data_IF_755726406209
#
_entry.id   IF_755726406209
#
_cell.length_a   1.000
_cell.length_b   1.000
_cell.length_c   1.000
_cell.angle_alpha   90.00
_cell.angle_beta   90.00
_cell.angle_gamma   90.00
#
_symmetry.space_group_name_H-M   'P 1'
#
loop_
_entity.id
_entity.type
_entity.pdbx_description
1 polymer ?
#
# COMPACT_ATOMS: atom_id res chain seq x y z
N UNK A 1 -28.48 -29.10 1.60
CA UNK A 1 -28.95 -28.49 0.21
C UNK A 1 -28.26 -27.05 0.77
N UNK A 2 -27.36 -26.63 -0.17
CA UNK A 2 -27.07 -25.36 0.21
C UNK A 2 -28.05 -24.41 -0.15
N UNK A 3 -28.96 -23.82 1.13
CA UNK A 3 -29.51 -22.88 1.14
C UNK A 3 -29.24 -21.43 1.07
N UNK A 4 -30.04 -20.94 -0.60
CA UNK A 4 -29.93 -19.71 -1.25
C UNK A 4 -30.71 -19.14 -0.38
N UNK A 5 -30.16 -17.89 -0.31
CA UNK A 5 -31.86 -16.34 0.02
C UNK A 5 -31.45 -15.50 -0.94
N UNK A 6 -32.46 -15.00 -0.67
CA UNK A 6 -32.41 -13.48 -1.71
C UNK A 6 -32.56 -12.64 -0.35
N UNK A 7 -31.53 -11.24 -1.03
CA UNK A 7 -30.98 -10.59 0.04
C UNK A 7 -30.58 -9.01 -0.83
N UNK A 8 -30.69 -7.81 -0.28
CA UNK A 8 -30.58 -6.23 -0.66
C UNK A 8 -29.15 -6.43 -0.30
N UNK A 9 -28.56 -5.71 -0.89
CA UNK A 9 -27.23 -4.92 -0.78
C UNK A 9 -26.97 -3.69 -0.39
N UNK A 10 -27.01 -2.98 0.88
CA UNK A 10 -26.91 -2.01 1.67
C UNK A 10 -25.74 -1.08 1.65
N UNK A 11 -24.66 -1.94 1.62
CA UNK A 11 -23.29 -0.99 1.91
C UNK A 11 -22.29 -1.71 0.97
N UNK A 12 -21.08 -1.65 1.02
CA UNK A 12 -20.04 -1.85 0.30
C UNK A 12 -18.25 -1.77 1.18
N UNK A 13 -17.76 -2.56 2.23
CA UNK A 13 -16.97 -2.44 2.83
C UNK A 13 -15.63 -1.63 2.08
N UNK A 14 -14.37 -1.53 2.91
CA UNK A 14 -13.52 -1.73 2.31
C UNK A 14 -12.48 -3.26 1.90
N UNK A 15 -12.04 -3.17 1.00
CA UNK A 15 -11.46 -4.62 0.64
C UNK A 15 -12.86 -5.60 -0.68
N UNK A 16 -14.26 -4.22 -0.84
CA UNK A 16 -14.54 -5.21 -1.47
C UNK A 16 -15.56 -6.24 -1.18
N UNK A 17 -16.15 -6.01 -0.02
CA UNK A 17 -17.24 -6.95 0.40
C UNK A 17 -18.40 -6.58 0.34
N UNK A 18 -19.40 -6.70 -0.02
CA UNK A 18 -21.08 -6.34 0.47
C UNK A 18 -21.41 -6.73 1.55
N UNK A 19 -22.31 -5.45 1.94
CA UNK A 19 -23.27 -6.18 3.13
C UNK A 19 -24.67 -6.41 2.51
N UNK A 20 -25.08 -7.45 3.13
CA UNK A 20 -26.41 -7.62 2.51
C UNK A 20 -27.54 -8.42 3.67
N UNK A 21 -28.70 -8.04 4.08
CA UNK A 21 -29.65 -8.26 4.82
C UNK A 21 -30.88 -9.34 4.33
N UNK A 22 -30.83 -9.85 5.29
CA UNK A 22 -31.84 -11.70 5.06
C UNK A 22 -32.85 -11.63 6.51
N UNK A 23 -34.05 -11.61 6.50
CA UNK A 23 -34.33 -11.90 7.64
C UNK A 23 -33.98 -11.76 8.98
N UNK A 24 -33.09 -10.17 9.26
CA UNK A 24 -32.84 -10.08 10.62
C UNK A 24 -30.81 -10.52 10.06
N UNK A 25 -30.76 -11.17 9.46
CA UNK A 25 -29.31 -11.56 9.66
C UNK A 25 -28.49 -10.50 8.59
N UNK A 26 -26.88 -10.33 8.88
CA UNK A 26 -26.01 -10.00 8.04
C UNK A 26 -25.23 -10.99 6.87
N UNK A 27 -25.37 -10.87 6.34
CA UNK A 27 -24.20 -11.53 4.93
C UNK A 27 -23.03 -10.77 4.44
N UNK A 28 -22.31 -11.07 4.63
CA UNK A 28 -20.78 -10.69 3.77
C UNK A 28 -20.29 -11.46 2.95
N UNK A 29 -20.52 -10.64 1.64
CA UNK A 29 -20.72 -11.38 -0.14
C UNK A 29 -19.89 -10.34 -0.51
N UNK A 30 -18.62 -11.18 -1.14
CA UNK A 30 -17.67 -10.52 -2.11
C UNK A 30 -18.89 -10.34 -3.53
N UNK A 31 -18.28 -9.68 -4.65
CA UNK A 31 -18.52 -9.00 -5.82
C UNK A 31 -19.93 -8.56 -6.29
N UNK A 32 -20.65 -7.81 -5.04
CA UNK A 32 -21.72 -7.46 -5.13
C UNK A 32 -21.82 -6.02 -5.13
N UNK A 33 -23.03 -4.87 -4.94
CA UNK A 33 -22.77 -3.61 -5.12
C UNK A 33 -24.01 -2.88 -4.42
N UNK A 34 -24.40 -2.10 -3.57
CA UNK A 34 -25.07 -1.54 -2.99
C UNK A 34 -26.25 -1.34 -3.94
N UNK A 35 -27.51 -1.07 -3.73
CA UNK A 35 -28.65 -1.49 -4.23
C UNK A 35 -28.41 -2.54 -5.21
N UNK A 36 -28.48 -3.20 -4.93
CA UNK A 36 -28.36 -4.78 -5.83
C UNK A 36 -29.46 -5.90 -4.85
N UNK A 37 -30.16 -6.60 -5.56
CA UNK A 37 -31.14 -7.88 -5.26
C UNK A 37 -30.46 -8.51 -5.66
N UNK A 38 -29.89 -9.82 -5.06
CA UNK A 38 -28.84 -10.79 -4.96
C UNK A 38 -29.47 -12.44 -4.50
N UNK A 39 -29.14 -13.15 -4.99
CA UNK A 39 -29.42 -14.98 -4.49
C UNK A 39 -27.86 -15.08 -3.98
N UNK A 40 -28.22 -15.44 -2.53
CA UNK A 40 -27.21 -15.46 -1.89
C UNK A 40 -26.94 -16.93 -1.13
N UNK A 41 -25.57 -17.85 -1.64
CA UNK A 41 -25.28 -19.30 -1.23
C UNK A 41 -24.48 -18.97 0.25
N UNK A 42 -24.96 -19.36 1.26
CA UNK A 42 -24.55 -19.02 2.98
C UNK A 42 -23.25 -20.20 2.47
N UNK A 43 -22.18 -19.52 2.95
CA UNK A 43 -20.76 -20.70 2.93
C UNK A 43 -20.67 -20.62 4.94
N UNK A 44 -20.46 -20.16 5.49
CA UNK A 44 -19.81 -20.10 6.91
C UNK A 44 -20.34 -19.02 7.40
N UNK A 45 -20.51 -19.32 9.08
CA UNK A 45 -20.63 -18.01 9.79
C UNK A 45 -19.57 -17.50 10.84
N UNK A 46 -19.41 -16.63 10.66
CA UNK A 46 -18.09 -16.16 11.56
C UNK A 46 -18.39 -14.83 12.21
N UNK A 47 -17.88 -14.11 13.89
CA UNK A 47 -17.84 -13.23 13.96
C UNK A 47 -19.66 -12.50 14.27
N UNK A 48 -20.60 -13.77 14.50
CA UNK A 48 -22.15 -12.89 14.02
C UNK A 48 -22.69 -12.46 12.43
N UNK A 49 -21.57 -13.10 11.74
CA UNK A 49 -22.31 -12.80 10.24
C UNK A 49 -21.77 -14.01 9.42
N UNK A 50 -22.65 -14.22 8.05
CA UNK A 50 -22.61 -14.88 7.79
C UNK A 50 -22.17 -14.35 5.88
N UNK A 51 -21.04 -15.52 5.86
CA UNK A 51 -20.10 -15.61 4.38
C UNK A 51 -20.72 -16.43 3.46
N UNK A 52 -21.10 -15.86 2.47
CA UNK A 52 -21.45 -16.22 1.30
C UNK A 52 -21.35 -15.91 -0.18
N UNK A 53 -21.60 -16.58 -1.35
CA UNK A 53 -21.12 -16.49 -2.25
C UNK A 53 -22.72 -15.86 -2.87
N UNK A 54 -22.75 -14.83 -3.78
CA UNK A 54 -23.86 -14.32 -4.91
C UNK A 54 -23.85 -15.38 -5.61
N UNK A 55 -25.13 -16.23 -6.06
CA UNK A 55 -24.99 -17.13 -7.24
C UNK A 55 -25.61 -16.49 -8.50
N UNK A 56 -26.65 -15.70 -8.12
CA UNK A 56 -27.04 -14.71 -8.98
C UNK A 56 -27.51 -13.21 -9.00
N UNK A 57 -27.34 -12.41 -9.59
CA UNK A 57 -27.58 -10.87 -9.33
C UNK A 57 -29.06 -10.91 -9.78
N UNK A 58 -29.91 -10.52 -9.16
CA UNK A 58 -31.58 -10.60 -9.39
C UNK A 58 -31.86 -9.16 -10.09
N UNK A 59 -31.26 -8.33 -9.33
CA UNK A 59 -31.31 -6.55 -10.00
C UNK A 59 -29.99 -5.72 -10.08
N UNK A 60 -28.98 -6.20 -11.30
CA UNK A 60 -27.50 -5.54 -10.97
C UNK A 60 -27.66 -4.28 -10.25
N UNK A 61 -26.83 -3.15 -9.99
CA UNK A 61 -26.68 -1.49 -9.55
C UNK A 61 -26.46 -0.78 -11.01
N UNK A 62 -26.58 0.30 -11.26
CA UNK A 62 -26.53 1.07 -12.28
C UNK A 62 -24.54 1.24 -12.39
N UNK A 63 -23.80 0.63 -11.53
CA UNK A 63 -22.71 0.96 -11.38
C UNK A 63 -21.74 0.09 -11.43
N UNK A 64 -22.54 -1.13 -11.84
CA UNK A 64 -21.38 -2.71 -12.31
C UNK A 64 -21.37 -2.57 -13.81
N UNK A 65 -20.11 -2.92 -13.57
CA UNK A 65 -19.89 -3.40 -14.71
C UNK A 65 -19.09 -4.60 -15.43
N UNK A 66 -18.73 -5.17 -16.82
CA UNK A 66 -17.83 -6.47 -16.67
C UNK A 66 -16.59 -6.32 -16.31
N UNK A 67 -15.97 -7.21 -15.13
CA UNK A 67 -14.22 -6.76 -15.21
C UNK A 67 -14.25 -6.94 -16.46
N UNK A 68 -12.75 -5.74 -16.81
CA UNK A 68 -11.93 -6.32 -18.06
C UNK A 68 -11.00 -7.09 -17.81
N UNK A 69 -10.55 -7.90 -16.91
CA UNK A 69 -9.47 -8.78 -16.75
C UNK A 69 -10.11 -10.42 -16.65
N UNK A 70 -10.13 -11.10 -17.52
CA UNK A 70 -10.18 -12.68 -17.85
C UNK A 70 -10.34 -13.24 -16.44
N UNK A 71 -9.41 -13.00 -15.57
CA UNK A 71 -9.35 -13.61 -13.91
C UNK A 71 -9.71 -13.08 -12.74
N UNK A 72 -10.58 -12.11 -13.36
CA UNK A 72 -10.85 -10.90 -12.17
C UNK A 72 -12.12 -11.74 -11.05
N UNK A 73 -12.63 -12.28 -11.58
CA UNK A 73 -13.66 -13.48 -10.24
C UNK A 73 -12.72 -14.22 -9.54
N UNK A 74 -11.68 -15.00 -10.25
CA UNK A 74 -10.99 -15.88 -9.17
C UNK A 74 -9.67 -15.14 -8.21
N UNK A 75 -9.05 -13.98 -9.40
CA UNK A 75 -7.59 -13.73 -8.76
C UNK A 75 -7.61 -12.82 -7.62
N UNK A 76 -7.50 -12.84 -6.53
CA UNK A 76 -7.97 -12.17 -5.13
C UNK A 76 -7.01 -10.73 -5.26
N UNK A 77 -6.32 -10.20 -6.35
CA UNK A 77 -5.65 -8.86 -6.47
C UNK A 77 -6.43 -7.45 -6.84
N UNK A 78 -7.88 -7.75 -7.77
CA UNK A 78 -8.00 -6.52 -7.89
C UNK A 78 -9.96 -7.19 -7.51
N UNK A 79 -10.81 -5.84 -6.35
CA UNK A 79 -11.73 -6.33 -5.96
C UNK A 79 -12.94 -5.60 -6.35
N UNK A 80 -12.49 -4.63 -6.94
CA UNK A 80 -13.93 -3.92 -7.32
C UNK A 80 -13.54 -3.35 -8.96
N UNK A 81 -13.20 -3.97 -9.75
CA UNK A 81 -13.09 -4.26 -11.28
C UNK A 81 -14.47 -4.15 -11.57
N UNK A 82 -15.54 -5.15 -11.08
CA UNK A 82 -16.98 -4.86 -11.54
C UNK A 82 -17.57 -3.71 -11.06
N UNK A 83 -16.70 -3.02 -10.52
CA UNK A 83 -17.73 -1.22 -10.46
C UNK A 83 -17.19 -0.26 -11.49
N UNK A 84 -17.68 0.45 -11.90
CA UNK A 84 -17.48 2.07 -12.70
C UNK A 84 -16.81 2.65 -11.81
N UNK A 85 -15.24 3.20 -12.61
CA UNK A 85 -14.27 3.71 -11.91
C UNK A 85 -15.20 5.01 -11.14
N UNK A 86 -15.75 5.81 -11.62
CA UNK A 86 -16.26 7.00 -10.89
C UNK A 86 -16.96 6.56 -9.31
N UNK A 87 -18.12 5.05 -9.56
CA UNK A 87 -18.41 4.58 -7.77
C UNK A 87 -17.62 4.38 -7.16
N UNK A 88 -16.25 3.71 -7.84
CA UNK A 88 -14.75 3.53 -7.34
C UNK A 88 -14.58 4.62 -6.17
N UNK A 89 -14.37 5.63 -6.95
CA UNK A 89 -13.62 6.48 -6.43
C UNK A 89 -14.88 7.50 -4.91
N UNK A 90 -16.00 7.06 -5.38
CA UNK A 90 -16.85 7.43 -4.23
C UNK A 90 -16.96 6.58 -3.49
N UNK A 91 -17.18 5.30 -3.61
CA UNK A 91 -17.30 3.98 -2.27
C UNK A 91 -15.65 4.27 -1.43
N UNK A 92 -14.70 4.60 -1.92
CA UNK A 92 -13.18 4.81 -1.54
C UNK A 92 -13.11 5.95 -0.31
N UNK A 93 -13.56 7.10 -1.45
CA UNK A 93 -13.96 8.35 -0.75
C UNK A 93 -14.86 8.37 0.20
N UNK A 94 -15.78 7.97 0.34
CA UNK A 94 -16.90 7.07 1.74
C UNK A 94 -16.05 6.64 2.64
N UNK A 95 -15.65 5.26 2.76
CA UNK A 95 -14.44 4.58 3.17
C UNK A 95 -13.46 5.61 4.25
N UNK A 96 -12.72 6.37 3.51
CA UNK A 96 -12.35 7.38 4.66
C UNK A 96 -13.06 8.73 5.07
N UNK A 97 -13.96 8.89 4.69
CA UNK A 97 -14.57 10.11 5.44
C UNK A 97 -15.41 9.60 6.46
N UNK A 98 -16.37 8.41 6.44
CA UNK A 98 -16.72 7.78 7.39
C UNK A 98 -16.19 7.06 8.16
N UNK A 99 -14.93 6.52 8.38
CA UNK A 99 -13.82 6.00 9.25
C UNK A 99 -13.18 7.42 10.08
N UNK A 100 -13.42 8.41 9.78
CA UNK A 100 -12.88 9.70 10.02
C UNK A 100 -14.12 10.58 10.68
N UNK A 101 -15.59 10.42 10.28
CA UNK A 101 -16.70 11.07 10.42
C UNK A 101 -16.61 11.98 11.66
N UNK A 102 -16.63 11.54 13.19
CA UNK A 102 -15.73 11.11 13.69
C UNK A 102 -15.18 12.97 14.65
N UNK A 103 -13.93 12.91 13.86
CA UNK A 103 -13.26 14.54 13.85
C UNK A 103 -13.22 15.58 12.62
N UNK A 104 -14.05 15.12 11.71
CA UNK A 104 -14.44 16.28 10.77
C UNK A 104 -15.31 17.22 11.43
N UNK A 105 -14.45 18.30 11.35
CA UNK A 105 -14.94 19.64 12.13
C UNK A 105 -15.87 20.64 10.70
N UNK A 106 -16.40 21.84 10.68
CA UNK A 106 -16.73 22.82 9.90
C UNK A 106 -15.35 23.27 8.80
N UNK A 107 -14.34 23.36 9.65
CA UNK A 107 -13.37 24.45 8.89
C UNK A 107 -12.14 23.27 8.80
N UNK A 108 -12.15 21.37 8.55
CA UNK A 108 -11.89 20.31 8.08
C UNK A 108 -12.04 20.57 6.71
N UNK A 109 -10.76 20.59 5.98
CA UNK A 109 -10.35 20.74 4.64
C UNK A 109 -10.19 19.38 4.23
N UNK A 110 -11.49 18.59 3.47
CA UNK A 110 -12.09 17.45 2.78
C UNK A 110 -11.62 17.08 1.28
N UNK A 111 -10.63 16.34 0.94
CA UNK A 111 -10.79 16.13 -0.87
C UNK A 111 -10.99 14.77 -0.70
N UNK A 112 -12.21 14.63 -1.75
CA UNK A 112 -12.08 13.49 -1.93
C UNK A 112 -10.87 11.94 -3.38
N UNK A 113 -10.97 11.61 -3.15
CA UNK A 113 -10.25 10.51 -4.49
C UNK A 113 -11.14 10.49 -5.83
N UNK A 114 -9.96 11.00 -7.03
CA UNK A 114 -11.33 11.07 -8.06
C UNK A 114 -10.74 10.01 -9.14
N UNK A 115 -10.06 8.69 -8.75
CA UNK A 115 -9.84 7.73 -8.89
C UNK A 115 -8.46 7.67 -10.00
N UNK A 116 -7.26 8.35 -9.19
CA UNK A 116 -5.84 8.47 -9.44
C UNK A 116 -5.46 7.39 -10.24
N UNK A 117 -4.96 7.48 -11.88
CA UNK A 117 -4.62 6.35 -12.15
C UNK A 117 -3.16 6.12 -12.31
N UNK A 118 -2.56 5.11 -11.60
CA UNK A 118 -1.63 4.16 -11.72
C UNK A 118 -1.36 2.99 -12.16
N UNK A 119 -0.55 2.24 -12.24
CA UNK A 119 -0.08 0.92 -12.57
C UNK A 119 0.63 0.21 -11.47
N UNK A 120 0.60 -0.90 -11.08
CA UNK A 120 1.48 -1.22 -9.88
C UNK A 120 3.10 -1.74 -10.63
N UNK A 121 3.88 -0.82 -10.19
CA UNK A 121 5.28 -1.37 -9.94
C UNK A 121 5.75 -2.21 -9.24
N UNK A 122 5.41 -2.75 -8.35
CA UNK A 122 6.30 -3.70 -7.32
C UNK A 122 5.03 -4.83 -7.26
N UNK A 123 5.69 -5.83 -7.36
CA UNK A 123 4.81 -7.06 -7.21
C UNK A 123 5.38 -8.13 -6.44
N UNK A 124 4.80 -9.09 -6.29
CA UNK A 124 5.34 -10.25 -5.18
C UNK A 124 4.45 -11.51 -6.34
N UNK A 125 4.64 -12.53 -7.22
CA UNK A 125 4.55 -13.40 -7.70
C UNK A 125 4.88 -14.92 -6.82
N UNK A 126 3.65 -15.30 -6.69
CA UNK A 126 3.73 -16.79 -6.24
C UNK A 126 3.88 -17.93 -7.60
N UNK A 127 4.77 -18.76 -6.89
CA UNK A 127 4.97 -20.06 -8.37
C UNK A 127 3.92 -21.25 -8.13
N UNK A 128 2.60 -21.42 -9.26
CA UNK A 128 1.81 -22.25 -9.65
C UNK A 128 2.30 -23.23 -10.30
N UNK A 129 1.75 -24.65 -10.43
CA UNK A 129 2.12 -25.68 -11.61
C UNK A 129 0.41 -25.99 -11.97
N UNK A 130 0.28 -26.12 -13.03
CA UNK A 130 -0.55 -26.87 -14.00
C UNK A 130 -0.47 -27.70 -14.85
N UNK A 131 -1.54 -27.93 -16.19
CA UNK A 131 -1.00 -28.78 -17.18
C UNK A 131 -0.15 -27.79 -18.01
N UNK A 132 -0.50 -26.55 -18.29
CA UNK A 132 0.75 -25.70 -18.91
C UNK A 132 2.17 -25.57 -18.51
N UNK A 133 2.44 -26.30 -17.23
CA UNK A 133 3.90 -26.56 -16.47
C UNK A 133 3.91 -25.17 -15.75
N UNK A 134 4.91 -25.01 -14.77
CA UNK A 134 4.93 -23.48 -14.36
C UNK A 134 4.52 -22.45 -14.22
N UNK A 135 4.11 -21.50 -13.59
CA UNK A 135 3.56 -19.90 -14.06
C UNK A 135 4.11 -19.09 -12.80
N UNK A 136 3.93 -18.04 -13.07
CA UNK A 136 3.65 -16.70 -11.78
C UNK A 136 2.45 -15.79 -11.63
N UNK A 137 1.96 -17.06 -10.27
CA UNK A 137 0.29 -15.94 -10.33
C UNK A 137 0.18 -15.18 -9.27
N UNK A 138 -1.02 -15.18 -8.81
CA UNK A 138 -1.67 -14.16 -7.58
C UNK A 138 -2.61 -15.06 -6.78
N UNK A 139 -2.64 -15.21 -5.35
CA UNK A 139 -3.45 -15.97 -5.34
C UNK A 139 -5.20 -15.98 -5.36
N UNK A 140 -5.70 -17.11 -5.41
CA UNK A 140 -7.21 -17.17 -5.69
C UNK A 140 -7.95 -16.38 -4.29
N UNK A 141 -8.62 -15.73 -4.04
CA UNK A 141 -9.43 -14.56 -3.20
C UNK A 141 -9.48 -15.72 -2.00
N UNK A 142 -8.87 -15.44 -0.78
CA UNK A 142 -9.01 -16.05 0.38
C UNK A 142 -8.41 -17.38 0.32
N UNK A 143 -7.88 -17.74 -0.69
CA UNK A 143 -6.82 -19.40 -0.72
C UNK A 143 -5.50 -19.15 -0.69
N UNK A 144 -4.54 -20.04 -0.80
CA UNK A 144 -2.94 -20.07 -1.14
C UNK A 144 -2.44 -20.18 -2.30
N UNK A 145 -3.66 -20.44 -3.56
CA UNK A 145 -3.74 -21.30 -4.48
C UNK A 145 -3.35 -20.36 -5.62
N UNK A 146 -2.48 -20.34 -6.49
CA UNK A 146 -2.09 -19.61 -7.66
C UNK A 146 -2.67 -19.26 -8.70
N UNK A 147 -2.96 -17.97 -8.98
CA UNK A 147 -3.98 -18.22 -10.51
C UNK A 147 -3.35 -17.93 -12.14
N UNK A 148 -2.97 -18.73 -12.49
CA UNK A 148 -2.42 -18.38 -13.75
C UNK A 148 -3.13 -17.27 -14.90
N UNK A 149 -2.53 -16.71 -15.43
CA UNK A 149 -3.11 -15.53 -16.02
C UNK A 149 -1.68 -14.58 -17.93
N UNK A 150 -2.53 -14.37 -18.35
CA UNK A 150 -2.02 -14.15 -19.65
C UNK A 150 -1.13 -12.61 -19.57
N UNK A 151 -2.04 -11.60 -18.91
CA UNK A 151 -1.60 -10.11 -18.64
C UNK A 151 -2.16 -9.89 -17.50
N UNK A 152 -1.43 -9.08 -16.37
CA UNK A 152 -2.17 -8.25 -15.34
C UNK A 152 -2.63 -6.70 -16.07
N UNK A 153 -3.73 -6.58 -16.29
CA UNK A 153 -4.00 -5.29 -16.60
C UNK A 153 -3.86 -3.98 -15.49
N UNK A 154 -3.13 -4.32 -14.08
CA UNK A 154 -3.12 -3.16 -13.50
C UNK A 154 -1.80 -2.80 -13.09
N UNK A 155 -0.37 -3.32 -13.74
CA UNK A 155 0.58 -4.44 -13.74
C UNK A 155 1.69 -2.97 -14.94
N UNK A 156 2.46 -2.74 -14.10
CA UNK A 156 3.32 -1.80 -15.27
C UNK A 156 3.71 -2.74 -16.52
N UNK A 157 4.05 -2.46 -17.75
CA UNK A 157 4.39 -3.61 -18.91
C UNK A 157 5.82 -4.14 -18.76
N UNK A 158 6.62 -3.46 -18.54
CA UNK A 158 8.40 -4.20 -17.44
C UNK A 158 7.64 -5.51 -17.16
N UNK A 159 7.03 -5.77 -16.14
CA UNK A 159 6.53 -6.15 -14.67
C UNK A 159 5.92 -7.70 -15.50
N UNK A 160 5.11 -6.88 -16.41
CA UNK A 160 4.64 -8.24 -17.41
C UNK A 160 5.25 -9.07 -18.35
N UNK A 161 6.42 -8.40 -19.15
CA UNK A 161 7.18 -9.02 -19.71
C UNK A 161 8.02 -10.12 -19.14
N UNK A 162 8.95 -9.35 -18.07
CA UNK A 162 9.54 -10.08 -16.83
C UNK A 162 8.82 -11.41 -16.31
N UNK A 163 7.16 -11.22 -16.05
CA UNK A 163 6.90 -12.61 -15.67
C UNK A 163 6.64 -13.65 -16.56
N UNK A 164 6.24 -13.22 -18.17
CA UNK A 164 6.19 -14.62 -19.16
C UNK A 164 7.30 -15.08 -19.17
N UNK A 165 8.80 -13.97 -19.16
CA UNK A 165 10.58 -14.41 -19.27
C UNK A 165 10.48 -15.21 -18.31
N UNK A 166 10.42 -15.28 -17.14
CA UNK A 166 10.23 -15.75 -16.02
C UNK A 166 9.61 -17.29 -16.11
N UNK A 167 9.06 -17.59 -16.28
CA UNK A 167 7.89 -18.62 -15.88
C UNK A 167 8.60 -19.84 -16.68
N UNK A 168 9.49 -20.15 -17.81
CA UNK A 168 10.39 -20.86 -18.78
C UNK A 168 11.57 -21.58 -17.68
N UNK A 169 11.95 -20.52 -16.96
CA UNK A 169 13.23 -20.19 -16.08
C UNK A 169 13.59 -20.03 -14.20
N UNK A 170 12.24 -20.15 -14.11
CA UNK A 170 12.71 -20.70 -12.60
C UNK A 170 13.23 -21.72 -11.89
N UNK A 171 14.24 -21.29 -11.51
CA UNK A 171 14.74 -22.42 -10.83
C UNK A 171 13.72 -22.77 -9.93
N UNK A 172 13.78 -24.66 -9.38
CA UNK A 172 12.87 -24.94 -8.89
C UNK A 172 12.78 -24.85 -6.98
N UNK A 173 13.94 -24.38 -6.55
CA UNK A 173 13.74 -23.76 -5.18
C UNK A 173 12.91 -22.54 -4.77
N UNK A 174 12.54 -21.76 -5.84
CA UNK A 174 11.88 -20.40 -5.97
C UNK A 174 10.75 -20.60 -6.00
N UNK A 175 9.43 -19.95 -4.31
CA UNK A 175 8.18 -20.07 -4.44
C UNK A 175 7.48 -18.84 -4.45
N UNK A 176 8.52 -17.49 -4.71
CA UNK A 176 7.92 -16.77 -5.61
C UNK A 176 9.17 -15.61 -5.86
N UNK A 177 8.27 -14.84 -6.49
CA UNK A 177 9.09 -13.90 -7.06
C UNK A 177 8.85 -12.54 -6.89
N UNK A 178 9.70 -11.84 -5.95
CA UNK A 178 9.15 -10.24 -6.09
C UNK A 178 9.89 -9.13 -6.94
N UNK A 179 9.21 -8.33 -7.38
CA UNK A 179 9.98 -7.29 -8.23
C UNK A 179 9.08 -5.70 -8.24
N UNK A 180 10.34 -5.11 -7.94
CA UNK A 180 9.95 -3.32 -7.89
C UNK A 180 10.74 -2.65 -8.83
N UNK A 181 9.82 -2.30 -10.14
CA UNK A 181 10.47 -1.21 -10.82
C UNK A 181 10.42 0.37 -10.45
N UNK A 182 11.65 0.49 -10.98
CA UNK A 182 12.58 1.86 -10.33
C UNK A 182 12.52 3.07 -11.64
N UNK A 183 13.19 3.80 -11.51
CA UNK A 183 13.28 5.12 -12.31
C UNK A 183 14.43 4.52 -13.70
N UNK A 184 15.35 3.69 -12.81
CA UNK A 184 16.46 3.43 -13.85
C UNK A 184 16.87 1.84 -13.91
N UNK A 185 16.02 1.41 -13.78
CA UNK A 185 16.06 -0.59 -13.35
C UNK A 185 14.83 -1.43 -13.08
N UNK A 186 15.43 -1.95 -12.52
CA UNK A 186 14.11 -3.02 -11.54
C UNK A 186 15.17 -3.87 -10.29
N UNK A 187 14.69 -4.36 -9.18
CA UNK A 187 15.28 -4.95 -8.18
C UNK A 187 13.75 -6.47 -8.80
N UNK A 188 14.63 -7.34 -8.82
CA UNK A 188 14.36 -9.00 -9.00
C UNK A 188 14.50 -9.71 -7.78
N UNK A 189 13.77 -10.47 -6.92
CA UNK A 189 14.46 -10.89 -5.88
C UNK A 189 13.59 -12.25 -5.90
N UNK A 190 14.16 -13.32 -6.08
CA UNK A 190 13.54 -14.54 -5.63
C UNK A 190 13.91 -15.24 -4.48
N UNK A 191 12.43 -15.75 -4.10
CA UNK A 191 12.68 -16.44 -2.68
C UNK A 191 12.15 -17.72 -2.64
N UNK A 192 13.36 -18.09 -2.21
CA UNK A 192 13.74 -19.78 -2.04
C UNK A 192 13.87 -19.72 -1.10
N UNK A 193 13.69 -21.43 -0.82
CA UNK A 193 13.27 -22.60 0.65
C UNK A 193 14.88 -23.34 0.95
N UNK A 194 16.06 -22.26 -0.13
CA UNK A 194 17.45 -23.06 0.08
C UNK A 194 17.97 -21.62 -0.19
N UNK A 195 19.27 -22.18 -0.11
CA UNK A 195 20.66 -21.43 -0.28
C UNK A 195 20.82 -20.81 -2.34
N UNK A 196 21.56 -19.56 -2.39
CA UNK A 196 21.55 -19.94 -4.13
C UNK A 196 21.88 -20.61 -4.59
N UNK A 197 22.03 -21.56 -5.88
CA UNK A 197 22.66 -22.53 -5.98
C UNK A 197 23.42 -21.99 -7.35
N UNK A 198 24.47 -22.27 -7.76
CA UNK A 198 25.97 -21.81 -7.93
C UNK A 198 25.42 -21.87 -10.12
N UNK A 199 24.61 -20.38 -10.37
CA UNK A 199 24.31 -19.90 -11.32
C UNK A 199 25.40 -19.36 -12.50
N UNK A 200 26.15 -19.77 -13.00
CA UNK A 200 26.99 -19.05 -13.24
C UNK A 200 26.56 -18.26 -14.65
N UNK A 201 25.94 -18.83 -15.03
CA UNK A 201 24.91 -18.71 -16.73
C UNK A 201 23.51 -18.19 -16.20
N UNK A 202 22.89 -16.85 -15.67
CA UNK A 202 21.79 -16.35 -15.74
C UNK A 202 21.81 -14.90 -16.64
N UNK A 203 20.55 -15.08 -17.37
CA UNK A 203 20.16 -14.62 -18.72
C UNK A 203 20.14 -13.42 -18.46
N UNK A 204 20.01 -12.47 -19.19
CA UNK A 204 20.17 -10.98 -18.98
C UNK A 204 18.49 -11.00 -18.97
N UNK A 205 17.91 -9.81 -18.67
CA UNK A 205 16.75 -9.09 -18.51
C UNK A 205 16.52 -8.01 -18.46
N UNK A 206 16.47 -6.54 -19.53
CA UNK A 206 16.93 -5.39 -19.78
C UNK A 206 16.37 -4.51 -17.95
N UNK A 207 17.26 -3.92 -17.56
CA UNK A 207 17.29 -3.14 -16.70
C UNK A 207 16.34 -4.05 -15.44
N UNK A 208 16.93 -5.35 -15.13
CA UNK A 208 16.26 -6.11 -14.16
C UNK A 208 18.51 -6.65 -13.39
N UNK A 209 18.06 -6.26 -11.63
CA UNK A 209 19.39 -6.48 -11.01
C UNK A 209 18.71 -8.00 -9.90
N UNK A 210 19.24 -9.03 -9.96
CA UNK A 210 18.73 -10.03 -9.62
C UNK A 210 19.48 -10.40 -7.94
N UNK A 211 18.37 -10.97 -7.60
CA UNK A 211 19.03 -10.77 -5.77
C UNK A 211 18.40 -12.26 -5.48
N UNK A 212 18.97 -12.81 -4.64
CA UNK A 212 18.39 -14.12 -3.89
C UNK A 212 18.09 -14.37 -2.44
N UNK A 213 16.85 -14.54 -2.12
CA UNK A 213 16.70 -14.53 -0.65
C UNK A 213 16.20 -15.76 0.51
N UNK A 214 17.28 -16.25 0.90
CA UNK A 214 16.88 -17.55 1.84
C UNK A 214 16.86 -17.18 3.46
N UNK A 215 15.86 -17.03 3.82
CA UNK A 215 15.35 -16.52 5.45
C UNK A 215 15.21 -15.38 5.11
N UNK A 216 16.10 -14.85 5.74
CA UNK A 216 15.82 -13.17 6.19
C UNK A 216 17.56 -12.75 5.06
N UNK A 217 18.30 -13.28 4.55
CA UNK A 217 19.27 -12.84 4.18
C UNK A 217 18.86 -12.74 2.68
N UNK A 218 19.01 -11.53 1.87
CA UNK A 218 19.25 -11.60 0.79
C UNK A 218 20.72 -10.56 0.22
N UNK A 219 21.33 -11.44 -1.09
CA UNK A 219 22.08 -11.22 -1.75
C UNK A 219 22.20 -11.14 -3.04
N UNK A 220 23.04 -10.58 -3.90
CA UNK A 220 23.41 -10.61 -5.10
C UNK A 220 23.20 -11.52 -5.98
N UNK A 221 22.40 -11.70 -6.79
CA UNK A 221 22.91 -13.17 -7.72
C UNK A 221 24.52 -12.64 -8.79
N UNK A 222 24.81 -11.85 -9.09
CA UNK A 222 25.47 -10.85 -9.78
C UNK A 222 26.32 -9.72 -8.95
N UNK A 223 27.76 -9.89 -9.04
CA UNK A 223 28.05 -8.42 -9.01
C UNK A 223 29.21 -8.32 -10.10
N UNK A 224 29.42 -6.58 -10.24
CA UNK A 224 29.19 -5.53 -9.32
C UNK A 224 27.29 -5.37 -9.54
N UNK A 225 26.94 -4.93 -8.29
CA UNK A 225 25.44 -4.49 -7.67
C UNK A 225 25.29 -2.83 -8.28
N UNK A 226 24.18 -2.57 -8.86
CA UNK A 226 24.13 -1.02 -9.31
C UNK A 226 23.00 -0.13 -8.50
N UNK A 227 23.56 0.66 -7.65
CA UNK A 227 22.22 1.18 -6.93
C UNK A 227 21.26 1.92 -8.49
N UNK A 228 20.07 1.32 -8.20
CA UNK A 228 18.92 2.11 -8.59
C UNK A 228 17.75 3.04 -7.75
N UNK A 229 17.13 3.99 -8.26
CA UNK A 229 16.08 5.19 -7.51
C UNK A 229 14.89 5.01 -8.23
N UNK A 230 14.65 5.50 -7.07
CA UNK A 230 13.33 6.17 -7.55
C UNK A 230 13.40 7.65 -7.53
N UNK A 231 12.67 8.16 -8.49
CA UNK A 231 12.08 9.91 -8.89
C UNK A 231 10.91 10.34 -8.40
N UNK A 232 11.11 11.34 -7.24
CA UNK A 232 9.97 11.89 -6.43
C UNK A 232 10.03 13.64 -6.60
N UNK A 233 9.14 14.30 -6.50
CA UNK A 233 8.83 15.51 -6.66
C UNK A 233 9.44 16.13 -5.40
N UNK A 234 10.02 17.15 -5.50
CA UNK A 234 10.65 18.24 -4.70
C UNK A 234 10.63 19.93 -5.05
N UNK A 235 10.03 20.36 -4.35
CA UNK A 235 9.75 21.93 -5.00
C UNK A 235 8.88 21.89 -6.07
N UNK A 236 9.56 22.75 -6.86
CA UNK A 236 9.30 22.64 -8.33
C UNK A 236 9.80 22.01 -8.81
N UNK A 237 10.84 20.78 -8.66
CA UNK A 237 11.68 19.89 -9.61
C UNK A 237 11.58 18.76 -8.99
N UNK A 238 12.31 17.65 -9.16
CA UNK A 238 12.66 16.11 -8.72
C UNK A 238 13.85 16.01 -7.76
N UNK A 239 13.78 14.90 -7.42
CA UNK A 239 15.05 14.15 -6.56
C UNK A 239 14.99 12.89 -7.00
N UNK A 240 16.24 12.10 -6.74
CA UNK A 240 16.48 10.76 -6.76
C UNK A 240 16.78 10.24 -5.55
N UNK A 241 16.18 8.99 -5.25
CA UNK A 241 16.22 8.38 -3.88
C UNK A 241 16.54 7.05 -4.26
N UNK A 242 17.98 6.76 -4.43
CA UNK A 242 18.52 5.11 -3.89
C UNK A 242 17.27 4.14 -3.33
N UNK A 243 17.41 3.33 -4.01
CA UNK A 243 16.18 2.17 -3.30
C UNK A 243 16.97 0.82 -3.63
N UNK A 244 17.03 0.20 -1.99
CA UNK A 244 17.60 -1.08 -2.20
C UNK A 244 16.35 -2.38 -2.48
N UNK A 245 16.80 -3.37 -2.70
CA UNK A 245 15.85 -5.17 -2.91
C UNK A 245 15.17 -5.28 -1.71
N UNK A 246 15.11 -4.77 -0.83
CA UNK A 246 14.40 -5.01 0.71
C UNK A 246 13.80 -3.86 0.99
N UNK A 247 13.87 -2.51 0.32
CA UNK A 247 13.17 -1.31 0.93
C UNK A 247 11.56 -1.31 0.35
N UNK A 248 10.76 -0.70 1.35
CA UNK A 248 9.94 -0.59 0.80
C UNK A 248 9.45 0.63 -0.43
N UNK A 249 8.70 0.64 -1.11
CA UNK A 249 8.60 1.79 -2.34
C UNK A 249 6.87 1.83 -2.61
N UNK A 250 6.29 2.91 -2.53
CA UNK A 250 4.74 2.94 -2.71
C UNK A 250 4.50 2.22 -4.03
N UNK A 251 3.41 1.82 -4.11
CA UNK A 251 3.13 0.65 -5.21
C UNK A 251 2.51 1.05 -6.72
N UNK A 252 2.59 2.50 -6.56
CA UNK A 252 2.33 3.35 -7.74
C UNK A 252 3.01 4.38 -7.81
N UNK A 253 3.46 4.42 -9.20
CA UNK A 253 4.38 5.67 -9.13
C UNK A 253 3.36 6.91 -8.83
N UNK A 254 2.62 7.53 -9.93
CA UNK A 254 1.79 8.55 -9.32
C UNK A 254 1.16 9.05 -8.28
N UNK A 255 0.95 7.19 -7.75
CA UNK A 255 0.24 7.73 -5.84
C UNK A 255 1.71 8.08 -5.11
N UNK A 256 2.94 7.65 -5.35
CA UNK A 256 3.76 8.02 -4.26
C UNK A 256 4.00 10.13 -4.77
N UNK A 257 4.06 10.15 -6.11
CA UNK A 257 4.28 11.43 -6.20
C UNK A 257 3.07 12.40 -5.85
N UNK A 258 2.01 11.96 -5.68
CA UNK A 258 1.02 12.84 -5.31
C UNK A 258 0.87 12.61 -3.63
N UNK A 259 1.11 11.32 -2.85
CA UNK A 259 1.46 11.39 -1.54
C UNK A 259 2.88 12.52 -1.41
N UNK A 260 3.93 12.51 -1.60
CA UNK A 260 5.00 13.40 -1.52
C UNK A 260 4.96 14.66 -1.58
N UNK A 261 3.82 15.29 -2.76
CA UNK A 261 3.83 16.49 -2.81
C UNK A 261 2.67 16.82 -1.52
N UNK A 262 1.69 15.74 -1.44
CA UNK A 262 0.77 16.15 -0.74
C UNK A 262 1.35 17.01 1.15
N UNK A 263 2.38 15.97 0.95
CA UNK A 263 3.30 16.31 2.00
C UNK A 263 3.68 17.51 2.29
N UNK A 264 4.65 17.85 0.60
CA UNK A 264 5.18 18.95 0.65
C UNK A 264 4.22 20.54 0.86
N UNK A 265 3.47 20.15 0.33
CA UNK A 265 2.00 21.31 0.07
C UNK A 265 0.98 21.71 1.75
N UNK A 266 1.72 20.58 2.58
CA UNK A 266 1.28 20.97 3.99
C UNK A 266 2.45 21.15 5.11
N UNK A 267 3.36 21.02 4.94
CA UNK A 267 4.35 21.32 5.59
C UNK A 267 4.78 22.93 5.62
N UNK A 268 4.72 23.64 6.99
CA UNK A 268 4.99 25.03 6.70
C UNK A 268 6.30 25.52 5.80
N UNK A 269 6.36 26.41 5.58
CA UNK A 269 7.86 27.17 4.34
C UNK A 269 9.04 27.24 5.39
N UNK A 270 8.79 27.83 6.74
CA UNK A 270 9.71 27.92 7.77
C UNK A 270 10.21 26.33 8.71
N UNK A 271 9.48 25.08 8.25
CA UNK A 271 9.37 24.31 8.84
C UNK A 271 10.89 23.69 8.90
N UNK A 272 11.65 23.66 10.24
CA UNK A 272 13.25 23.43 10.21
C UNK A 272 13.40 22.32 10.58
N UNK A 273 12.71 21.48 11.59
CA UNK A 273 12.47 19.91 12.12
C UNK A 273 11.52 19.11 11.59
N UNK A 274 12.02 18.16 11.10
CA UNK A 274 10.70 17.11 10.46
C UNK A 274 11.33 15.88 11.00
N UNK A 275 10.27 15.28 11.51
CA UNK A 275 10.82 13.56 12.04
C UNK A 275 9.75 13.16 11.47
N UNK A 276 10.44 12.28 11.17
CA UNK A 276 10.05 11.05 10.20
C UNK A 276 9.78 9.33 11.12
N UNK A 277 8.65 8.84 10.99
CA UNK A 277 8.16 8.03 11.85
C UNK A 277 7.74 6.40 11.00
N UNK A 278 8.61 5.69 10.83
CA UNK A 278 8.48 4.95 9.77
C UNK A 278 8.95 4.98 8.46
N UNK A 279 10.02 5.88 8.44
CA UNK A 279 10.97 6.68 7.06
C UNK A 279 11.28 5.66 6.29
N UNK A 280 11.26 4.29 6.34
CA UNK A 280 11.45 3.55 5.32
C UNK A 280 12.94 4.17 4.79
N UNK A 281 12.96 4.47 3.63
CA UNK A 281 14.32 4.93 2.92
C UNK A 281 14.37 6.63 2.91
N UNK A 282 12.85 7.31 3.18
CA UNK A 282 13.38 8.98 3.40
C UNK A 282 12.70 9.17 2.05
N UNK A 283 11.43 8.65 2.06
CA UNK A 283 10.51 9.06 0.77
C UNK A 283 9.81 10.56 0.99
N UNK A 284 9.36 10.27 2.32
CA UNK A 284 8.23 11.74 2.28
C UNK A 284 9.09 12.65 3.03
N UNK A 285 10.00 12.58 4.09
CA UNK A 285 10.86 13.86 4.86
C UNK A 285 11.80 14.09 3.46
N UNK A 286 12.84 13.34 3.21
CA UNK A 286 13.82 13.82 2.67
C UNK A 286 13.66 15.05 1.08
N UNK A 287 12.39 14.96 0.26
CA UNK A 287 12.32 15.79 -0.47
C UNK A 287 12.04 17.09 -0.15
N UNK A 288 11.40 17.23 0.79
CA UNK A 288 10.62 17.86 1.85
C UNK A 288 11.60 18.75 2.41
N UNK A 289 12.60 18.21 3.32
CA UNK A 289 13.73 18.81 3.61
C UNK A 289 14.98 19.21 2.70
N UNK A 290 14.87 18.74 1.84
CA UNK A 290 15.87 19.06 0.84
C UNK A 290 15.51 20.61 0.16
N UNK A 291 14.24 20.40 -0.20
CA UNK A 291 13.98 21.89 -0.12
C UNK A 291 13.79 23.10 0.59
N UNK A 292 13.15 22.85 2.12
CA UNK A 292 13.14 23.84 2.85
C UNK A 292 14.39 24.51 3.84
N UNK A 293 15.22 23.12 3.51
CA UNK A 293 16.85 23.25 4.25
C UNK A 293 16.68 23.10 5.62
N UNK A 294 15.52 21.66 6.11
CA UNK A 294 15.36 21.09 7.42
C UNK A 294 16.31 19.96 7.69
N UNK A 295 16.02 20.06 9.39
CA UNK A 295 16.95 18.55 9.37
C UNK A 295 15.74 17.67 9.49
N UNK A 296 16.08 16.61 9.67
CA UNK A 296 15.12 15.25 9.45
C UNK A 296 16.01 13.75 10.55
N UNK A 297 14.71 13.93 11.72
CA UNK A 297 14.58 12.30 12.49
C UNK A 297 14.15 11.81 12.19
N UNK A 298 14.50 10.48 11.79
CA UNK A 298 14.48 9.41 10.87
C UNK A 298 14.15 7.62 12.28
N UNK A 299 12.61 7.23 11.89
CA UNK A 299 13.20 6.10 12.38
C UNK A 299 12.97 4.55 11.69
N UNK A 300 13.04 3.97 11.93
CA UNK A 300 12.30 2.65 10.58
C UNK A 300 13.07 1.62 11.14
N UNK A 301 11.88 -0.03 11.16
CA UNK A 301 12.51 -1.10 11.41
C UNK A 301 13.02 -2.28 10.53
N UNK A 302 13.06 -1.40 9.33
CA UNK A 302 14.27 -2.10 8.51
C UNK A 302 16.21 -1.38 8.61
N UNK A 303 16.69 -2.71 9.16
CA UNK A 303 18.06 -1.60 9.18
C UNK A 303 18.38 -1.33 7.27
N UNK A 304 18.28 -1.83 6.79
CA UNK A 304 18.82 -2.08 4.97
C UNK A 304 17.84 -0.47 5.05
N UNK A 305 16.87 -0.46 5.03
CA UNK A 305 15.74 0.99 4.53
C UNK A 305 16.74 2.48 5.25
N UNK A 306 17.12 1.98 6.35
CA UNK A 306 18.06 3.13 7.52
C UNK A 306 18.91 3.49 6.76
N UNK A 307 19.77 2.35 5.99
CA UNK A 307 20.82 2.20 5.47
C UNK A 307 20.55 3.17 4.05
N UNK A 308 19.58 2.82 3.26
CA UNK A 308 19.28 3.42 2.05
C UNK A 308 18.88 5.57 2.63
N UNK A 309 18.46 5.33 3.75
CA UNK A 309 17.70 6.67 4.16
C UNK A 309 18.99 7.27 4.22
N UNK A 310 19.76 7.14 5.35
CA UNK A 310 21.14 7.83 5.93
C UNK A 310 21.95 8.07 4.12
N UNK A 311 22.42 7.02 3.07
CA UNK A 311 22.94 7.04 1.73
C UNK A 311 22.20 8.44 1.57
N UNK A 312 20.57 8.51 1.15
CA UNK A 312 19.44 9.48 0.84
C UNK A 312 19.99 11.00 1.16
N UNK A 313 20.13 11.06 2.53
CA UNK A 313 19.72 12.23 3.20
C UNK A 313 21.74 13.24 2.90
N UNK A 314 22.73 12.09 2.70
CA UNK A 314 23.80 12.45 2.24
C UNK A 314 24.11 12.92 1.14
N UNK A 315 23.15 12.27 0.26
CA UNK A 315 23.53 12.96 -1.52
C UNK A 315 22.55 13.97 -1.54
N UNK A 316 21.01 13.95 -1.09
CA UNK A 316 20.97 15.42 -1.09
C UNK A 316 20.91 16.54 -0.32
N UNK A 317 22.36 16.36 0.74
CA UNK A 317 22.87 17.66 1.64
C UNK A 317 21.54 17.44 2.56
N UNK A 318 21.06 16.80 3.54
CA UNK A 318 19.93 17.35 4.49
C UNK A 318 20.46 16.76 4.99
N UNK A 319 20.59 17.41 6.45
CA UNK A 319 21.08 16.96 8.04
C UNK A 319 20.18 16.03 8.07
N UNK A 320 20.61 15.10 8.72
CA UNK A 320 19.65 14.48 9.36
C UNK A 320 20.47 12.91 10.12
N UNK A 321 19.46 12.18 11.35
CA UNK A 321 19.55 11.26 11.79
C UNK A 321 18.45 10.28 11.42
N UNK A 322 19.49 8.70 11.33
CA UNK A 322 18.14 7.88 11.51
C UNK A 322 18.47 6.35 11.76
N UNK A 323 17.34 5.95 12.69
CA UNK A 323 17.92 4.48 13.16
C UNK A 323 16.61 3.50 13.36
N UNK A 324 17.56 2.23 13.32
CA UNK A 324 17.06 1.00 13.20
C UNK A 324 15.75 1.31 14.45
N UNK A 325 15.08 0.67 14.81
CA UNK A 325 13.72 0.47 16.01
C UNK A 325 12.51 0.02 16.02
N UNK A 326 11.81 -0.69 16.38
CA UNK A 326 10.50 -0.94 16.87
C UNK A 326 9.98 0.01 17.04
N UNK A 327 9.04 0.66 16.08
CA UNK A 327 8.07 1.69 16.27
C UNK A 327 6.60 0.93 16.26
N UNK A 328 6.46 0.13 16.84
CA UNK A 328 5.24 -0.69 17.46
C UNK A 328 5.56 -0.99 19.08
N UNK A 329 6.91 -0.87 19.46
CA UNK A 329 7.17 -0.86 21.35
C UNK A 329 8.10 0.42 21.10
N UNK A 330 8.18 1.54 20.70
CA UNK A 330 9.09 2.60 20.71
C UNK A 330 9.43 3.64 22.10
N UNK A 331 10.42 3.49 22.06
CA UNK A 331 10.69 4.48 23.43
C UNK A 331 11.15 5.86 23.43
N UNK A 332 10.31 6.67 24.03
CA UNK A 332 10.60 8.37 23.51
C UNK A 332 12.26 8.34 23.35
N UNK A 333 12.54 9.31 22.56
CA UNK A 333 13.66 10.03 22.00
C UNK A 333 13.95 11.27 21.96
N UNK A 334 14.83 11.96 22.64
CA UNK A 334 15.60 13.33 22.85
C UNK A 334 15.28 14.30 21.19
N UNK A 335 15.43 13.25 20.40
CA UNK A 335 15.53 13.75 19.04
C UNK A 335 13.85 13.91 18.42
N UNK A 336 13.30 13.46 18.86
CA UNK A 336 11.75 13.47 18.34
C UNK A 336 10.86 14.16 19.11
N UNK A 337 11.51 15.05 20.17
CA UNK A 337 10.70 16.04 20.84
C UNK A 337 10.29 17.09 20.13
N UNK A 338 9.23 18.07 20.38
CA UNK A 338 9.57 19.18 19.54
C UNK A 338 9.50 19.44 18.32
N UNK A 339 9.12 18.85 17.76
CA UNK A 339 9.20 18.78 16.20
C UNK A 339 8.44 19.82 15.50
N UNK A 340 8.72 20.75 14.58
CA UNK A 340 7.91 21.15 13.68
C UNK A 340 6.53 20.05 13.04
N UNK A 341 7.08 19.27 12.58
CA UNK A 341 6.57 18.17 11.64
C UNK A 341 6.42 16.80 12.07
N UNK A 342 5.86 16.04 12.76
CA UNK A 342 6.24 14.78 12.26
C UNK A 342 5.25 14.02 11.35
N UNK A 343 5.86 13.17 10.84
CA UNK A 343 5.31 12.60 9.32
C UNK A 343 5.23 10.67 10.12
N UNK A 344 4.31 10.26 10.07
CA UNK A 344 3.71 9.25 10.31
C UNK A 344 3.79 7.90 8.89
N UNK A 345 3.98 6.71 8.17
CA UNK A 345 3.64 6.24 7.34
C UNK A 345 3.52 4.94 7.48
N UNK A 346 2.89 4.45 9.08
CA UNK A 346 2.85 3.13 9.24
C UNK A 346 2.42 1.91 8.13
N UNK A 347 2.61 0.64 8.25
CA UNK A 347 2.14 -0.77 7.99
C UNK A 347 0.73 -0.31 8.31
N UNK A 348 -0.16 -1.59 7.90
CA UNK A 348 -1.74 -1.82 7.61
C UNK A 348 -2.05 -2.01 9.41
N UNK A 349 -1.36 -2.09 10.37
CA UNK A 349 -1.28 -2.15 11.81
C UNK A 349 -1.69 -0.73 12.24
N UNK A 350 -1.13 0.60 11.62
CA UNK A 350 -1.19 1.61 11.72
C UNK A 350 0.01 1.57 13.28
N UNK A 351 0.24 3.16 13.55
CA UNK A 351 1.21 4.03 14.52
C UNK A 351 0.40 3.93 15.67
N UNK A 352 -0.22 3.29 16.57
CA UNK A 352 -1.03 2.98 17.85
C UNK A 352 -0.10 3.64 18.98
N UNK A 353 1.09 2.80 19.29
CA UNK A 353 2.16 3.00 19.88
C UNK A 353 2.57 4.34 20.20
N UNK A 354 2.71 4.63 18.65
CA UNK A 354 3.49 5.79 18.56
C UNK A 354 3.01 7.26 18.87
N UNK A 355 1.55 7.05 18.17
CA UNK A 355 0.26 7.83 18.51
C UNK A 355 -0.33 8.14 20.04
N UNK A 356 0.05 7.33 20.92
CA UNK A 356 -0.05 7.61 22.24
C UNK A 356 0.91 8.43 23.13
N UNK A 357 1.77 8.19 22.40
CA UNK A 357 2.74 9.21 22.36
C UNK A 357 2.99 10.82 22.34
N UNK A 358 1.74 11.33 22.06
CA UNK A 358 2.17 12.65 21.81
C UNK A 358 2.24 14.27 22.79
N UNK A 359 1.79 13.96 23.35
CA UNK A 359 1.59 14.14 25.09
C UNK A 359 3.42 14.81 25.43
N UNK A 360 4.01 13.46 24.96
CA UNK A 360 5.63 13.52 25.26
C UNK A 360 6.62 13.98 24.00
N UNK A 361 6.23 13.78 23.11
CA UNK A 361 6.72 14.23 21.71
C UNK A 361 6.54 15.35 21.32
N UNK A 362 5.36 16.31 21.35
CA UNK A 362 4.80 17.87 21.14
C UNK A 362 5.23 18.34 19.93
N UNK A 363 4.91 17.70 18.93
CA UNK A 363 5.17 17.90 17.54
C UNK A 363 4.09 19.44 17.64
N UNK A 364 4.41 20.23 16.42
CA UNK A 364 3.60 21.17 16.15
C UNK A 364 2.50 20.99 15.25
N UNK A 365 2.57 19.96 14.07
CA UNK A 365 1.45 18.93 13.37
C UNK A 365 2.10 17.95 13.22
N UNK A 366 1.27 16.74 12.99
CA UNK A 366 1.05 15.52 12.27
C UNK A 366 0.77 15.48 11.09
N UNK A 367 1.36 14.97 10.39
CA UNK A 367 0.94 14.63 8.64
C UNK A 367 0.99 12.77 9.00
N UNK A 368 0.07 12.48 8.97
CA UNK A 368 -0.40 10.85 9.02
C UNK A 368 -1.25 10.18 7.40
N UNK A 369 -0.72 9.58 6.78
CA UNK A 369 -0.92 8.17 6.09
C UNK A 369 -1.34 7.18 6.32
N UNK A 370 -2.75 6.30 6.05
CA UNK A 370 -2.91 4.99 6.73
C UNK A 370 -3.43 4.41 4.99
N UNK A 371 -3.08 3.49 4.83
CA UNK A 371 -3.06 2.10 4.07
C UNK A 371 -4.60 1.30 4.17
N UNK A 372 -4.85 1.71 5.80
CA UNK A 372 -5.82 0.81 6.77
C UNK A 372 -6.87 1.72 7.67
N UNK A 373 -8.02 2.43 6.86
CA UNK A 373 -9.10 2.98 7.21
C UNK A 373 -9.46 3.16 8.73
N UNK A 374 -9.38 1.91 9.22
CA UNK A 374 -10.16 1.23 10.59
C UNK A 374 -8.77 1.99 11.30
N UNK A 375 -7.48 1.13 11.23
CA UNK A 375 -6.54 2.04 12.07
C UNK A 375 -6.07 3.17 11.90
N UNK A 376 -6.36 3.71 11.03
CA UNK A 376 -6.24 5.34 10.41
C UNK A 376 -7.30 6.23 11.89
N UNK A 377 -8.70 5.47 11.71
CA UNK A 377 -9.75 5.90 12.76
C UNK A 377 -9.04 5.57 14.18
N UNK A 378 -8.30 4.41 14.85
CA UNK A 378 -7.96 4.14 15.69
C UNK A 378 -6.45 5.36 16.10
N UNK A 379 -6.45 5.19 15.23
CA UNK A 379 -4.61 6.23 15.87
C UNK A 379 -5.18 7.75 16.17
N UNK A 380 -6.32 8.08 14.80
CA UNK A 380 -6.80 9.24 15.01
C UNK A 380 -7.23 9.62 15.90
N UNK A 381 -8.06 9.07 16.96
CA UNK A 381 -8.35 8.61 18.27
C UNK A 381 -7.59 9.20 18.89
N UNK A 382 -6.36 8.76 19.46
CA UNK A 382 -5.69 8.74 19.72
C UNK A 382 -5.14 10.38 19.78
N UNK A 383 -5.22 10.70 18.62
CA UNK A 383 -4.30 12.10 18.64
C UNK A 383 -5.56 13.39 18.58
N UNK A 384 -6.75 12.95 18.76
CA UNK A 384 -7.53 13.62 19.07
C UNK A 384 -7.55 14.03 21.01
N UNK A 385 -7.39 12.93 21.77
CA UNK A 385 -7.36 12.84 22.87
C UNK A 385 -6.27 13.74 23.57
N UNK A 386 -5.88 14.15 22.85
CA UNK A 386 -4.36 14.22 23.32
C UNK A 386 -4.32 15.92 22.97
N UNK A 387 -4.89 16.21 21.95
CA UNK A 387 -5.58 17.72 21.77
C UNK A 387 -5.38 18.26 20.58
N UNK A 388 -5.10 16.70 19.45
CA UNK A 388 -4.96 17.49 18.36
C UNK A 388 -6.14 17.42 17.20
N UNK A 389 -6.63 18.51 16.38
CA UNK A 389 -7.77 18.20 15.60
C UNK A 389 -7.41 18.35 14.20
N UNK A 390 -8.14 17.63 13.90
CA UNK A 390 -7.98 17.32 12.23
C UNK A 390 -8.07 18.27 11.19
N UNK A 391 -7.15 18.87 10.40
CA UNK A 391 -7.58 20.38 9.86
C UNK A 391 -7.54 19.81 8.95
N UNK A 392 -6.80 19.02 7.67
CA UNK A 392 -7.02 18.27 6.32
C UNK A 392 -7.05 16.59 6.26
N UNK A 393 -8.12 15.91 6.06
CA UNK A 393 -8.10 14.75 5.24
C UNK A 393 -8.24 14.97 3.86
N UNK A 394 -7.69 14.21 3.40
CA UNK A 394 -7.65 13.56 1.59
C UNK A 394 -7.61 11.95 1.31
N UNK A 395 -8.89 11.59 1.10
CA UNK A 395 -8.45 9.79 0.37
C UNK A 395 -7.77 10.04 -0.96
N UNK A 396 -6.91 8.90 -1.49
CA UNK A 396 -5.75 8.44 -2.72
C UNK A 396 -6.45 7.34 -3.07
N UNK A 397 -6.89 7.12 -4.35
CA UNK A 397 -6.59 5.99 -5.25
C UNK A 397 -5.15 5.29 -5.42
N UNK A 398 -4.36 4.68 -4.82
CA UNK A 398 -3.15 4.33 -5.70
C UNK A 398 -3.40 3.38 -6.30
N UNK A 399 -4.57 2.65 -6.19
CA UNK A 399 -4.75 1.63 -6.92
C UNK A 399 -6.48 0.91 -7.31
N UNK A 400 -6.27 1.91 -8.80
CA UNK A 400 -7.92 1.83 -9.60
C UNK A 400 -8.18 0.02 -9.24
N UNK A 401 -9.26 -0.15 -9.16
CA UNK A 401 -10.16 -1.84 -9.07
C UNK A 401 -9.46 -2.51 -7.96
N UNK A 402 -8.76 -1.92 -7.44
CA UNK A 402 -8.52 -2.64 -5.76
C UNK A 402 -9.33 -2.20 -4.83
N UNK A 403 -9.62 -3.13 -4.05
CA UNK A 403 -10.44 -2.92 -2.27
C UNK A 403 -9.66 -1.89 -1.17
N UNK A 404 -8.48 -1.27 -1.48
CA UNK A 404 -8.02 -0.78 -0.89
C UNK A 404 -7.76 1.15 -0.92
N UNK A 405 -7.82 2.29 -0.34
CA UNK A 405 -7.59 3.54 -0.67
C UNK A 405 -6.81 3.91 0.62
N UNK A 406 -5.49 4.78 0.33
CA UNK A 406 -5.00 5.83 1.36
C UNK A 406 -5.71 6.76 1.73
N UNK A 407 -5.33 6.97 2.96
CA UNK A 407 -6.32 8.19 3.96
C UNK A 407 -4.72 9.03 4.13
N UNK A 408 -4.60 10.20 3.60
CA UNK A 408 -3.80 11.36 4.62
C UNK A 408 -4.58 12.13 5.52
N UNK A 409 -4.07 12.15 6.48
CA UNK A 409 -4.86 13.42 7.35
C UNK A 409 -3.75 14.24 8.09
N UNK A 410 -3.89 15.58 8.07
CA UNK A 410 -3.13 16.69 8.69
C UNK A 410 -3.94 17.04 9.94
N UNK A 411 -3.09 17.13 11.30
CA UNK A 411 -3.33 17.78 12.83
C UNK A 411 -2.25 18.19 13.10
N UNK A 412 -3.36 19.16 13.70
CA UNK A 412 -2.21 20.31 14.51
C UNK A 412 -3.15 20.64 15.96
N UNK A 413 -2.84 20.94 17.06
CA UNK A 413 -3.03 21.59 18.21
C UNK A 413 -3.94 22.31 18.33
#
# INVERSE_FOLDING_TARGET
MDTSVEAEVSALLPGGVGVACCCRERLLVPHVLPGERVRVCRKERRRGAWWGRAVEILAPSPARVSPPCPVAERCGGCALQHVQPAAQAEYKSAWVRDAFAEFIEHDTHWQSCSGEPGLRRRVRWFVGKDADGRFLGFHARCTHQPVRHAQCLVLEAPLNRLRVWLESRLPDAVRSVQATLLADGMHVVFEAERAMPNLPEWPEFEGAQWWWRHGEEVQPMRRPVRTLHDRVPAGAGEVSLAVGPCDFVQGSQPGNRALVRQVQQWLPKDCRRIVDLFCGAGNLSLPAAHVLGARVAGAEGNAASVRAARFNARRLRVAGEFIACNLFAPRQRAEWVAADALILDPPRKGAKAVCAMMHALLPGMIIMVNCDVAAGARDARLLHTQGYRLRALRALDLFPGAGHVEAMSLWTR
#
